data_IF_629434438436
#
_entry.id   IF_629434438436
#
_cell.length_a   1.000
_cell.length_b   1.000
_cell.length_c   1.000
_cell.angle_alpha   90.00
_cell.angle_beta   90.00
_cell.angle_gamma   90.00
#
_symmetry.space_group_name_H-M   'P 1'
#
loop_
_entity.id
_entity.type
_entity.pdbx_description
1 polymer ?
#
# COMPACT_ATOMS: atom_id res chain seq x y z
N UNK A 1 20.24 -19.26 6.26
CA UNK A 1 19.29 -17.65 5.48
C UNK A 1 18.04 -17.63 5.30
N UNK A 2 17.47 -19.01 4.90
CA UNK A 2 15.92 -19.33 5.04
C UNK A 2 15.50 -19.08 6.19
N UNK A 3 16.52 -19.75 7.06
CA UNK A 3 16.16 -19.90 8.74
C UNK A 3 16.00 -18.50 9.71
N UNK A 4 16.90 -17.59 8.86
CA UNK A 4 17.17 -16.08 9.36
C UNK A 4 16.33 -15.28 8.85
N UNK A 5 15.17 -15.55 7.97
CA UNK A 5 13.90 -14.89 7.58
C UNK A 5 12.74 -15.73 8.25
N UNK A 6 13.06 -16.92 8.48
CA UNK A 6 12.03 -17.51 9.42
C UNK A 6 12.10 -17.09 10.87
N UNK A 7 13.55 -16.82 11.44
CA UNK A 7 14.08 -16.29 12.93
C UNK A 7 13.34 -14.55 12.90
N UNK A 8 13.46 -13.87 11.65
CA UNK A 8 13.17 -12.84 11.62
C UNK A 8 11.66 -12.48 11.68
N UNK A 9 10.96 -13.42 10.53
CA UNK A 9 8.99 -13.47 10.64
C UNK A 9 8.72 -14.46 11.98
N UNK A 10 9.05 -14.81 12.34
CA UNK A 10 8.62 -15.33 13.58
C UNK A 10 8.70 -14.19 14.47
N UNK A 11 9.79 -13.57 15.28
CA UNK A 11 10.24 -13.29 15.85
C UNK A 11 9.46 -11.49 15.87
N UNK A 12 9.39 -10.73 14.40
CA UNK A 12 8.64 -9.98 13.90
C UNK A 12 7.15 -9.84 14.53
N UNK A 13 6.43 -11.75 13.94
CA UNK A 13 5.57 -11.32 13.86
C UNK A 13 4.93 -11.55 15.50
N UNK A 14 5.46 -12.11 16.48
CA UNK A 14 5.52 -12.46 17.71
C UNK A 14 5.68 -11.13 18.93
N UNK A 15 6.40 -10.61 18.38
CA UNK A 15 6.21 -8.98 19.04
C UNK A 15 5.22 -7.85 18.40
N UNK A 16 4.61 -8.08 17.65
CA UNK A 16 3.55 -7.63 16.69
C UNK A 16 2.44 -8.37 17.95
N UNK A 17 2.38 -9.38 17.72
CA UNK A 17 1.46 -10.28 18.41
C UNK A 17 0.82 -9.94 19.75
N UNK A 18 1.94 -9.59 20.48
CA UNK A 18 1.78 -10.18 21.87
C UNK A 18 2.50 -8.70 23.07
N UNK A 19 2.97 -7.67 22.75
CA UNK A 19 3.95 -7.06 23.00
C UNK A 19 5.04 -7.47 23.46
N UNK A 20 5.41 -8.55 23.05
CA UNK A 20 6.77 -9.26 23.27
C UNK A 20 7.75 -8.24 22.95
N UNK A 21 8.09 -6.99 23.58
CA UNK A 21 8.96 -5.78 23.11
C UNK A 21 10.44 -6.04 23.30
N UNK A 22 10.75 -7.36 24.29
CA UNK A 22 12.11 -8.01 24.09
C UNK A 22 12.23 -9.09 23.08
N UNK A 23 11.56 -9.85 22.51
CA UNK A 23 11.53 -10.47 21.22
C UNK A 23 12.02 -9.54 20.06
N UNK A 24 11.14 -8.45 19.90
CA UNK A 24 11.29 -7.48 19.56
C UNK A 24 12.78 -6.84 19.44
N UNK A 25 12.86 -6.69 20.26
CA UNK A 25 14.70 -6.30 20.69
C UNK A 25 15.61 -6.84 20.46
N UNK A 26 15.62 -8.52 20.57
CA UNK A 26 16.34 -9.33 20.18
C UNK A 26 16.53 -9.42 18.43
N UNK A 27 15.76 -9.70 18.10
CA UNK A 27 15.57 -9.62 16.57
C UNK A 27 16.21 -8.24 16.00
N UNK A 28 15.72 -7.33 16.42
CA UNK A 28 16.76 -6.14 16.34
C UNK A 28 18.03 -5.73 15.79
N UNK A 29 18.45 -6.42 17.21
CA UNK A 29 20.21 -6.76 17.42
C UNK A 29 20.46 -7.58 16.38
N UNK A 30 19.84 -8.99 16.34
CA UNK A 30 20.34 -9.82 15.26
C UNK A 30 20.56 -9.78 13.94
N UNK A 31 19.20 -8.79 13.36
CA UNK A 31 19.12 -8.22 11.88
C UNK A 31 20.62 -7.34 12.07
N UNK A 32 20.78 -6.69 12.51
CA UNK A 32 21.78 -5.45 12.88
C UNK A 32 23.53 -6.36 12.75
N UNK A 33 23.41 -7.22 13.25
CA UNK A 33 24.45 -8.02 12.86
C UNK A 33 24.73 -8.86 11.62
N UNK A 34 23.93 -8.85 10.62
CA UNK A 34 24.14 -9.49 9.16
C UNK A 34 24.99 -8.63 8.43
N UNK A 35 25.80 -9.12 8.04
CA UNK A 35 27.15 -8.67 7.44
C UNK A 35 26.51 -8.64 5.77
N UNK A 36 25.56 -9.68 5.30
CA UNK A 36 25.69 -10.52 4.60
C UNK A 36 23.60 -10.30 3.95
N UNK A 37 23.00 -9.49 3.03
CA UNK A 37 21.68 -9.78 2.40
C UNK A 37 21.82 -11.04 1.75
N UNK A 38 20.39 -11.69 1.41
CA UNK A 38 20.38 -12.36 0.40
C UNK A 38 20.36 -11.22 -0.98
N UNK A 39 20.53 -11.82 -2.15
CA UNK A 39 20.63 -10.96 -3.10
C UNK A 39 19.18 -10.52 -3.71
N UNK A 40 18.22 -11.62 -3.49
CA UNK A 40 16.92 -11.36 -3.84
C UNK A 40 16.05 -10.38 -2.66
N UNK A 41 16.84 -10.07 -1.71
CA UNK A 41 16.03 -9.27 -0.81
C UNK A 41 16.52 -7.74 -0.91
N UNK A 42 16.26 -6.49 -1.51
CA UNK A 42 16.56 -5.33 -1.57
C UNK A 42 17.09 -5.09 -0.32
N UNK A 43 18.28 -3.97 0.00
CA UNK A 43 18.64 -3.44 1.27
C UNK A 43 17.33 -2.69 1.66
N UNK A 44 16.85 -2.28 1.09
CA UNK A 44 15.71 -0.76 1.33
C UNK A 44 14.63 -2.02 1.81
N UNK A 45 14.06 -2.86 1.26
CA UNK A 45 13.16 -3.95 2.68
C UNK A 45 13.67 -4.17 3.29
N UNK A 46 14.96 -5.58 3.61
CA UNK A 46 15.59 -5.07 4.87
C UNK A 46 15.43 -4.27 5.94
N UNK A 47 15.73 -2.85 5.95
CA UNK A 47 15.66 -2.09 6.23
C UNK A 47 14.28 -1.24 6.87
N UNK A 48 13.15 -1.72 5.94
CA UNK A 48 12.19 -1.85 6.52
C UNK A 48 11.55 -2.41 7.84
N UNK A 49 11.97 -3.73 7.74
CA UNK A 49 11.29 -5.07 8.67
C UNK A 49 12.55 -4.57 9.57
N UNK A 50 13.51 -4.43 9.76
CA UNK A 50 14.18 -3.52 10.71
C UNK A 50 14.20 -2.79 11.76
N UNK A 51 13.23 -1.79 11.05
CA UNK A 51 12.59 -0.75 11.53
C UNK A 51 11.12 -1.30 12.23
N UNK A 52 10.41 -1.67 11.46
CA UNK A 52 9.74 -2.22 12.01
C UNK A 52 9.58 -3.03 13.30
N UNK A 53 10.47 -3.91 13.30
CA UNK A 53 11.44 -4.28 14.82
C UNK A 53 11.73 -3.21 15.61
N UNK A 54 12.17 -2.57 15.23
CA UNK A 54 12.67 -1.42 16.32
C UNK A 54 11.94 -0.65 16.50
N UNK A 55 10.64 -0.34 15.89
CA UNK A 55 9.53 0.64 16.46
C UNK A 55 8.90 -0.44 17.56
N UNK A 56 8.47 -1.44 17.37
CA UNK A 56 7.45 -2.24 18.56
C UNK A 56 8.72 -3.01 19.63
N UNK A 57 9.81 -2.87 19.17
CA UNK A 57 10.38 -2.93 20.53
C UNK A 57 11.01 -1.47 21.58
N UNK A 58 10.37 -0.45 20.41
CA UNK A 58 10.29 0.49 21.79
C UNK A 58 11.44 1.23 21.34
N UNK A 59 12.54 1.07 20.21
CA UNK A 59 13.40 2.07 20.33
C UNK A 59 13.42 2.90 19.15
N UNK A 60 12.72 3.65 19.41
CA UNK A 60 11.97 5.27 18.32
C UNK A 60 12.97 6.04 17.62
N UNK A 61 13.91 5.75 18.56
CA UNK A 61 15.01 6.86 17.58
C UNK A 61 15.99 5.98 16.52
N UNK A 62 15.84 4.51 16.90
CA UNK A 62 16.84 4.00 15.72
C UNK A 62 15.62 3.27 14.75
N UNK A 63 14.63 3.25 14.82
CA UNK A 63 13.50 2.84 14.08
C UNK A 63 13.60 4.32 13.03
N UNK A 64 13.69 5.51 13.35
CA UNK A 64 13.21 6.85 12.79
C UNK A 64 14.69 6.78 11.76
N UNK A 65 15.74 6.52 12.63
CA UNK A 65 16.73 7.06 11.62
C UNK A 65 16.74 5.59 10.34
N UNK A 66 16.45 4.23 10.52
CA UNK A 66 16.51 3.36 9.76
C UNK A 66 15.05 3.57 8.90
N UNK A 67 14.28 4.28 9.30
CA UNK A 67 12.87 3.90 8.67
C UNK A 67 13.10 5.33 7.30
N UNK A 68 14.02 6.64 8.25
CA UNK A 68 13.83 7.73 7.10
C UNK A 68 15.22 7.57 5.68
N UNK A 69 16.06 6.17 5.91
CA UNK A 69 16.95 6.10 5.03
C UNK A 69 15.67 5.46 4.10
N UNK A 70 14.35 4.92 3.62
CA UNK A 70 14.22 4.35 2.90
C UNK A 70 13.72 5.01 1.83
N UNK A 71 13.91 5.02 0.49
CA UNK A 71 13.61 5.42 -0.61
C UNK A 71 12.52 5.24 -1.27
N UNK A 72 11.73 6.67 -1.62
CA UNK A 72 10.25 6.40 -2.27
C UNK A 72 10.30 5.05 -3.41
N UNK A 73 10.79 4.82 -3.66
CA UNK A 73 10.94 3.45 -4.34
C UNK A 73 10.47 1.92 -3.85
N UNK A 74 10.84 2.30 -2.41
CA UNK A 74 10.93 0.88 -1.20
C UNK A 74 9.51 0.58 -1.53
N UNK A 75 9.27 -0.96 -1.68
CA UNK A 75 8.12 -1.73 -1.42
C UNK A 75 7.35 -1.46 -0.41
N UNK A 76 7.65 -0.91 0.75
CA UNK A 76 7.27 -0.29 2.15
C UNK A 76 6.89 1.24 2.64
N UNK A 77 7.67 1.59 1.33
CA UNK A 77 7.58 3.42 1.98
C UNK A 77 6.30 4.29 2.33
N UNK A 78 5.53 3.48 2.18
CA UNK A 78 3.75 4.11 2.39
C UNK A 78 3.95 3.61 3.95
N UNK A 79 3.92 2.34 4.18
CA UNK A 79 3.75 1.84 5.28
C UNK A 79 5.55 2.14 6.40
N UNK A 80 6.63 3.03 6.18
CA UNK A 80 7.30 3.36 6.49
C UNK A 80 7.00 4.71 7.05
N UNK A 81 6.96 5.58 5.91
CA UNK A 81 5.73 7.08 6.42
C UNK A 81 4.72 6.79 7.47
N UNK A 82 4.03 6.16 7.68
CA UNK A 82 3.06 5.93 8.48
C UNK A 82 3.49 5.57 10.04
N UNK A 83 4.47 4.78 9.80
CA UNK A 83 5.16 4.29 11.44
C UNK A 83 5.84 5.35 11.81
N UNK A 84 6.67 6.22 10.63
CA UNK A 84 7.45 7.37 11.35
C UNK A 84 6.51 8.59 11.71
N UNK A 85 5.40 9.12 10.91
CA UNK A 85 4.45 9.76 11.37
C UNK A 85 3.67 9.50 13.24
N UNK A 86 3.27 8.01 13.06
CA UNK A 86 3.41 7.61 14.91
C UNK A 86 4.07 7.72 15.74
N UNK A 87 5.76 7.51 15.41
CA UNK A 87 6.69 7.64 16.39
C UNK A 87 7.04 9.63 16.51
N UNK A 88 7.09 10.23 15.75
CA UNK A 88 6.66 11.61 15.76
C UNK A 88 5.34 11.90 16.83
N UNK A 89 4.24 11.18 16.56
CA UNK A 89 3.03 11.60 17.58
C UNK A 89 3.64 11.10 18.81
N UNK A 90 4.67 10.08 18.91
CA UNK A 90 5.08 10.13 20.45
C UNK A 90 5.68 11.24 21.25
N UNK A 91 6.35 11.70 20.33
CA UNK A 91 7.41 12.98 20.85
C UNK A 91 6.24 14.33 20.91
N UNK A 92 5.11 14.53 20.26
CA UNK A 92 4.13 15.72 20.90
C UNK A 92 4.03 16.08 22.04
N UNK A 93 4.80 16.94 22.48
CA UNK A 93 4.19 18.47 23.58
C UNK A 93 4.00 19.08 22.90
N UNK A 94 3.18 20.09 24.27
CA UNK A 94 2.77 21.49 23.70
C UNK A 94 3.93 22.56 23.38
N UNK A 95 5.00 22.56 23.76
CA UNK A 95 5.95 23.18 23.24
C UNK A 95 6.53 22.94 22.17
N UNK A 96 6.41 21.73 21.31
CA UNK A 96 6.89 21.55 20.36
C UNK A 96 6.04 20.81 19.28
N UNK A 97 4.52 21.56 19.52
CA UNK A 97 3.25 20.97 19.01
C UNK A 97 3.21 20.95 17.72
N UNK A 98 3.72 22.59 17.05
CA UNK A 98 3.49 23.25 15.64
C UNK A 98 4.60 22.28 14.75
N UNK A 99 5.90 22.53 15.20
CA UNK A 99 7.05 21.90 14.91
C UNK A 99 6.71 20.26 14.31
N UNK A 100 6.24 19.38 15.24
CA UNK A 100 5.75 18.04 15.25
C UNK A 100 4.78 17.81 14.26
N UNK A 101 4.12 18.55 14.23
CA UNK A 101 2.69 18.30 13.54
C UNK A 101 3.04 18.89 11.87
N UNK A 102 4.04 19.91 12.23
CA UNK A 102 4.28 20.02 10.62
C UNK A 102 5.36 18.58 9.84
N UNK A 103 6.28 17.95 10.79
CA UNK A 103 6.94 16.65 10.65
C UNK A 103 5.93 15.99 10.26
N UNK A 104 4.55 15.66 10.67
CA UNK A 104 3.93 14.56 11.01
C UNK A 104 3.08 14.52 9.51
N UNK A 105 2.61 16.08 8.84
CA UNK A 105 2.26 16.30 7.73
C UNK A 105 2.51 16.31 6.53
N UNK A 106 3.99 16.37 6.63
CA UNK A 106 5.40 15.50 5.38
C UNK A 106 5.53 14.07 5.37
N UNK A 107 4.99 13.70 6.00
CA UNK A 107 4.61 11.98 5.92
C UNK A 107 3.15 11.70 5.50
N UNK A 108 2.54 12.30 5.72
CA UNK A 108 0.69 12.20 5.63
C UNK A 108 0.90 12.48 3.91
N UNK A 109 1.46 13.58 3.56
CA UNK A 109 1.89 13.94 1.69
C UNK A 109 2.49 12.69 1.60
N UNK A 110 3.55 11.99 1.88
CA UNK A 110 4.41 11.20 1.03
C UNK A 110 3.44 10.11 0.86
N UNK A 111 2.43 9.47 2.40
CA UNK A 111 1.81 8.49 2.28
C UNK A 111 0.54 8.07 0.79
N UNK A 112 -0.11 9.88 0.72
CA UNK A 112 -0.96 10.12 -0.28
C UNK A 112 -0.58 9.99 -1.73
N UNK A 113 0.66 10.66 -1.67
CA UNK A 113 1.33 10.07 -2.79
C UNK A 113 1.84 8.57 -3.22
N UNK A 114 2.13 8.18 -2.50
CA UNK A 114 2.39 6.53 -3.21
C UNK A 114 1.17 5.58 -2.82
N UNK A 115 0.09 6.01 -1.76
CA UNK A 115 -1.05 5.57 -1.76
C UNK A 115 -2.28 6.33 -2.30
N UNK A 116 -2.20 6.51 -3.09
CA UNK A 116 -3.27 7.49 -3.88
C UNK A 116 -4.98 7.15 -3.83
N UNK A 117 -5.59 6.12 -3.19
CA UNK A 117 -6.17 5.50 -2.58
C UNK A 117 -6.58 5.98 -1.49
N UNK A 118 -5.54 5.87 -0.25
CA UNK A 118 -5.78 6.43 1.20
C UNK A 118 -6.74 7.30 1.35
N UNK A 119 -7.65 6.88 2.35
CA UNK A 119 -8.51 8.13 3.60
C UNK A 119 -7.33 9.67 3.30
N UNK A 120 -6.14 9.03 3.51
CA UNK A 120 -5.25 10.13 3.83
C UNK A 120 -4.83 11.29 2.67
N UNK A 121 -5.26 10.86 1.53
CA UNK A 121 -5.38 11.96 0.78
C UNK A 121 -6.44 12.95 0.39
N UNK A 122 -7.57 12.79 1.04
CA UNK A 122 -8.88 14.21 1.39
C UNK A 122 -8.05 14.88 2.72
N UNK A 123 -7.39 14.33 4.02
CA UNK A 123 -7.00 14.87 4.90
C UNK A 123 -5.89 15.77 4.64
N UNK A 124 -4.90 15.59 3.81
CA UNK A 124 -3.77 16.31 3.35
C UNK A 124 -4.44 17.21 2.45
N UNK A 125 -5.63 16.98 1.26
CA UNK A 125 -5.99 18.32 0.55
C UNK A 125 -6.66 19.32 1.71
N UNK A 126 -7.52 18.85 2.27
CA UNK A 126 -8.19 19.57 3.52
C UNK A 126 -7.31 20.57 4.13
N UNK A 127 -6.06 20.01 4.77
CA UNK A 127 -4.88 20.63 5.75
C UNK A 127 -4.33 21.75 4.34
N UNK A 128 -4.15 21.14 3.55
CA UNK A 128 -3.46 22.19 2.16
C UNK A 128 -4.30 23.58 1.71
N UNK A 129 -5.31 22.88 1.91
CA UNK A 129 -6.73 23.99 1.81
C UNK A 129 -6.92 25.06 2.86
N UNK A 130 -6.54 24.62 4.12
CA UNK A 130 -6.75 25.72 5.24
C UNK A 130 -5.84 26.42 5.37
N UNK A 131 -4.43 25.55 5.13
CA UNK A 131 -3.00 26.47 5.23
C UNK A 131 -3.07 27.75 4.37
N UNK A 132 -3.45 27.56 2.82
CA UNK A 132 -4.02 28.48 2.00
C UNK A 132 -4.96 29.67 2.32
N UNK A 133 -5.88 29.40 3.18
CA UNK A 133 -6.77 30.19 3.25
C UNK A 133 -6.56 30.95 4.55
N UNK A 134 -5.57 30.66 5.58
CA UNK A 134 -5.00 31.38 6.44
C UNK A 134 -3.90 32.04 6.15
N UNK A 135 -3.46 32.48 4.92
CA UNK A 135 -2.69 33.15 4.53
C UNK A 135 -1.37 32.41 5.00
N UNK A 136 -0.61 31.30 5.49
CA UNK A 136 0.11 30.64 5.81
C UNK A 136 1.21 30.93 4.73
N UNK A 137 2.38 31.13 4.51
CA UNK A 137 3.56 30.74 3.72
C UNK A 137 4.27 29.51 3.99
N UNK A 138 3.55 28.90 3.38
CA UNK A 138 3.62 27.37 3.23
C UNK A 138 5.64 27.62 3.06
N UNK A 139 6.68 27.33 3.99
CA UNK A 139 7.57 27.40 3.77
C UNK A 139 8.48 26.31 3.55
N UNK A 140 7.48 25.38 2.96
CA UNK A 140 7.68 23.73 2.60
C UNK A 140 7.24 23.32 1.15
N UNK A 141 7.58 23.07 0.81
CA UNK A 141 7.23 23.00 -0.90
C UNK A 141 6.27 21.35 -0.79
N UNK A 142 4.64 22.03 -1.10
CA UNK A 142 3.77 21.85 -0.96
C UNK A 142 3.46 20.80 -2.22
N UNK A 143 3.77 19.33 -2.09
CA UNK A 143 2.78 18.57 -3.19
C UNK A 143 2.05 18.84 -3.29
N UNK A 144 1.02 19.76 -4.35
CA UNK A 144 -0.30 19.86 -4.31
C UNK A 144 -1.31 18.70 -4.60
N UNK A 145 -2.13 18.19 -4.08
CA UNK A 145 -2.91 17.07 -4.21
C UNK A 145 -4.10 17.57 -4.55
N UNK A 146 -5.07 17.01 -5.39
CA UNK A 146 -6.58 17.26 -5.45
C UNK A 146 -7.06 16.65 -4.46
N UNK A 147 -8.10 18.08 -4.27
CA UNK A 147 -9.32 17.82 -3.49
C UNK A 147 -10.27 17.26 -4.09
N UNK A 148 -10.19 15.74 -3.55
CA UNK A 148 -11.43 14.80 -4.20
C UNK A 148 -11.57 13.96 -3.20
N UNK A 149 -12.82 13.77 -2.73
CA UNK A 149 -13.58 12.59 -1.28
C UNK A 149 -13.48 11.35 -1.72
N UNK A 150 -11.72 11.49 -1.15
CA UNK A 150 -11.52 9.94 -1.89
C UNK A 150 -11.21 9.38 -0.65
N UNK A 151 -12.42 8.16 -0.33
CA UNK A 151 -11.84 7.23 0.71
C UNK A 151 -13.96 7.25 0.77
N UNK A 152 -15.25 7.62 0.35
CA UNK A 152 -16.18 7.68 0.50
C UNK A 152 -16.84 6.48 0.09
N UNK A 153 -16.34 6.05 -1.10
CA UNK A 153 -17.33 5.46 -2.23
C UNK A 153 -16.12 4.15 -2.52
N UNK A 154 -14.84 4.39 -2.42
CA UNK A 154 -14.05 3.17 -2.03
C UNK A 154 -14.45 1.54 -1.10
N UNK A 155 -15.32 0.58 -1.56
CA UNK A 155 -15.75 -0.48 -0.91
C UNK A 155 -14.42 -1.38 -0.95
N UNK A 156 -14.06 -1.82 -0.12
CA UNK A 156 -12.46 -2.45 -0.20
C UNK A 156 -12.87 -3.91 -0.10
N UNK A 157 -14.33 -4.42 0.60
CA UNK A 157 -14.98 -5.84 -0.22
C UNK A 157 -15.02 -6.09 -1.91
N UNK A 158 -15.45 -4.74 -2.23
CA UNK A 158 -15.59 -4.46 -3.71
C UNK A 158 -14.66 -5.06 -4.42
N UNK A 159 -13.52 -4.21 -3.76
CA UNK A 159 -11.90 -4.26 -4.64
C UNK A 159 -11.46 -5.86 -4.15
N UNK A 160 -11.59 -6.68 -3.41
CA UNK A 160 -11.10 -8.37 -3.50
C UNK A 160 -11.99 -8.95 -4.29
N UNK A 161 -13.13 -8.24 -4.62
CA UNK A 161 -13.81 -9.41 -5.73
C UNK A 161 -13.74 -8.97 -7.56
N UNK A 162 -13.24 -7.81 -7.31
CA UNK A 162 -12.21 -6.98 -8.83
C UNK A 162 -11.31 -8.19 -8.57
N UNK A 163 -10.63 -8.03 -8.06
CA UNK A 163 -9.05 -8.67 -7.72
C UNK A 163 -8.87 -10.34 -8.25
N UNK A 164 -10.57 -10.69 -7.14
CA UNK A 164 -10.76 -12.55 -7.96
C UNK A 164 -10.79 -12.23 -9.21
N UNK A 165 -12.13 -11.31 -9.98
CA UNK A 165 -12.32 -11.93 -10.97
C UNK A 165 -11.41 -11.41 -12.24
N UNK A 166 -10.46 -10.55 -11.97
CA UNK A 166 -9.07 -10.37 -12.53
C UNK A 166 -8.67 -11.53 -12.60
N UNK A 167 -8.04 -12.52 -11.24
CA UNK A 167 -7.13 -13.34 -11.26
C UNK A 167 -7.78 -14.64 -12.11
N UNK A 168 -9.28 -15.39 -12.28
CA UNK A 168 -9.93 -15.86 -13.01
C UNK A 168 -9.99 -15.94 -14.40
N UNK A 169 -9.40 -14.65 -14.97
CA UNK A 169 -9.37 -14.52 -16.03
C UNK A 169 -7.53 -14.58 -16.43
N UNK A 170 -6.79 -14.68 -15.79
CA UNK A 170 -5.36 -14.72 -15.97
C UNK A 170 -4.83 -13.54 -15.53
N UNK A 171 -5.61 -12.84 -15.15
CA UNK A 171 -5.17 -11.12 -15.52
C UNK A 171 -4.15 -10.55 -14.35
N UNK A 172 -2.93 -11.48 -13.90
CA UNK A 172 -2.55 -11.46 -12.59
C UNK A 172 -1.95 -10.07 -12.22
N UNK A 173 -1.77 -9.17 -12.83
CA UNK A 173 -1.36 -8.30 -12.82
C UNK A 173 -2.32 -7.02 -12.34
N UNK A 174 -3.29 -6.94 -12.94
CA UNK A 174 -4.86 -6.20 -12.45
C UNK A 174 -5.07 -6.91 -11.32
N UNK A 175 -5.28 -7.93 -11.15
CA UNK A 175 -5.49 -8.86 -9.61
C UNK A 175 -4.54 -8.39 -8.88
N UNK A 176 -3.25 -8.51 -9.17
CA UNK A 176 -1.86 -7.47 -7.61
C UNK A 176 -2.68 -5.91 -7.64
N UNK A 177 -2.79 -5.64 -8.52
CA UNK A 177 -2.95 -4.03 -8.53
C UNK A 177 -4.47 -3.89 -7.76
N UNK A 178 -5.57 -4.70 -7.75
CA UNK A 178 -6.61 -4.47 -7.33
C UNK A 178 -6.91 -4.76 -5.79
N UNK A 179 -6.10 -6.20 -5.18
CA UNK A 179 -5.74 -6.55 -4.36
C UNK A 179 -4.77 -5.71 -2.87
N UNK A 180 -4.06 -4.77 -3.94
CA UNK A 180 -3.18 -3.84 -3.52
C UNK A 180 -3.91 -2.77 -3.07
N UNK A 181 -4.93 -2.51 -3.89
CA UNK A 181 -5.70 -1.49 -3.64
C UNK A 181 -6.67 -1.26 -2.57
N UNK A 182 -7.25 -2.80 -2.53
CA UNK A 182 -7.73 -3.12 -1.07
C UNK A 182 -7.35 -2.70 0.03
N UNK A 183 -5.94 -2.86 0.51
CA UNK A 183 -5.47 -2.21 1.49
C UNK A 183 -4.90 -0.90 1.64
N UNK A 184 -4.87 -0.70 0.51
CA UNK A 184 -4.77 1.27 0.03
C UNK A 184 -5.89 2.10 0.68
N UNK A 185 -7.38 1.66 0.15
CA UNK A 185 -8.09 2.39 0.44
C UNK A 185 -8.53 1.97 1.97
N UNK A 186 -8.29 1.13 3.12
CA UNK A 186 -8.07 0.78 4.10
C UNK A 186 -7.57 2.47 5.28
N UNK A 187 -7.98 2.14 6.32
CA UNK A 187 -7.47 2.96 7.35
C UNK A 187 -5.85 2.69 7.67
N UNK A 188 -4.86 3.42 7.55
CA UNK A 188 -3.56 2.72 8.09
C UNK A 188 -3.42 2.39 9.67
N UNK A 189 -3.90 2.78 9.95
CA UNK A 189 -4.23 1.72 11.37
C UNK A 189 -4.68 0.30 11.47
N UNK A 190 -5.62 0.22 10.01
CA UNK A 190 -5.66 -1.42 9.66
C UNK A 190 -4.59 -2.16 8.70
N UNK A 191 -3.08 -1.57 8.00
CA UNK A 191 -2.44 -1.86 7.72
C UNK A 191 -1.84 -2.93 8.15
N UNK A 192 -1.58 -2.47 9.24
CA UNK A 192 -1.10 -3.75 10.28
C UNK A 192 -1.85 -4.96 11.20
N UNK A 193 -3.31 -4.82 11.01
CA UNK A 193 -4.30 -5.91 11.50
C UNK A 193 -4.05 -6.95 11.05
N UNK A 194 -4.69 -8.25 11.62
CA UNK A 194 -5.07 -9.32 11.01
C UNK A 194 -6.39 -9.15 9.72
N UNK A 195 -5.65 -10.16 8.98
CA UNK A 195 -6.56 -10.52 7.54
C UNK A 195 -5.85 -9.87 5.95
N UNK A 196 -4.82 -8.77 6.79
CA UNK A 196 -4.16 -7.86 5.61
C UNK A 196 -3.21 -9.09 4.89
N UNK A 197 -2.65 -9.92 5.67
CA UNK A 197 -1.65 -11.00 5.14
C UNK A 197 -1.91 -11.64 4.23
N UNK A 198 -3.51 -12.01 4.06
CA UNK A 198 -4.19 -12.86 3.34
C UNK A 198 -3.95 -12.22 2.19
N UNK A 199 -4.44 -10.39 1.66
CA UNK A 199 -3.90 -9.91 0.79
C UNK A 199 -2.83 -9.57 0.20
N UNK A 200 -1.51 -10.07 0.87
CA UNK A 200 -0.26 -9.74 0.45
C UNK A 200 0.18 -11.30 -0.04
N UNK A 201 -0.48 -11.86 0.36
CA UNK A 201 -0.64 -13.92 0.08
C UNK A 201 -1.19 -13.66 -1.58
N UNK A 202 -2.59 -13.30 -1.67
CA UNK A 202 -3.14 -13.13 -3.32
C UNK A 202 -2.33 -12.56 -3.96
N UNK A 203 -1.72 -11.06 -3.46
CA UNK A 203 -0.38 -10.48 -4.49
C UNK A 203 1.15 -11.12 -4.65
N UNK A 204 1.21 -11.82 -3.40
CA UNK A 204 2.35 -12.93 -4.27
C UNK A 204 1.75 -13.98 -5.08
N UNK A 205 0.68 -14.47 -4.96
CA UNK A 205 0.04 -15.99 -5.70
C UNK A 205 -0.02 -15.25 -7.17
N UNK A 206 -0.05 -14.09 -7.32
CA UNK A 206 -0.49 -13.13 -9.06
C UNK A 206 1.10 -13.23 -9.55
N UNK A 207 2.02 -12.40 -8.58
CA UNK A 207 3.60 -12.57 -9.41
C UNK A 207 4.19 -13.94 -8.83
N UNK A 208 3.85 -15.06 -8.42
CA UNK A 208 3.87 -16.60 -8.69
C UNK A 208 3.57 -16.78 -10.30
N UNK A 209 2.11 -16.74 -10.70
CA UNK A 209 1.81 -16.98 -11.79
C UNK A 209 2.51 -16.46 -12.67
N UNK A 210 2.51 -14.89 -12.75
CA UNK A 210 3.05 -14.26 -13.59
C UNK A 210 4.93 -14.80 -14.01
N UNK A 211 5.48 -15.18 -12.94
CA UNK A 211 6.76 -16.09 -13.29
C UNK A 211 7.75 -14.52 -12.34
N UNK A 212 6.92 -13.80 -11.67
CA UNK A 212 8.20 -12.99 -11.28
C UNK A 212 8.34 -13.46 -9.66
N UNK A 213 9.07 -14.63 -9.07
CA UNK A 213 9.46 -14.84 -7.89
C UNK A 213 9.95 -14.26 -7.02
N UNK A 214 10.71 -13.32 -7.58
CA UNK A 214 11.73 -12.22 -6.46
C UNK A 214 10.49 -11.50 -6.03
N UNK A 215 9.36 -10.99 -6.92
CA UNK A 215 8.28 -10.34 -6.46
C UNK A 215 7.35 -10.72 -5.46
N UNK A 216 6.95 -11.76 -5.97
CA UNK A 216 5.97 -13.04 -5.01
C UNK A 216 6.90 -13.07 -3.65
N UNK A 217 8.05 -13.31 -3.67
CA UNK A 217 8.89 -13.10 -2.18
C UNK A 217 8.62 -12.39 -1.32
N UNK A 218 9.01 -10.96 -2.25
CA UNK A 218 8.96 -9.78 -1.52
C UNK A 218 7.45 -9.78 -0.66
N UNK A 219 6.36 -10.25 -1.46
CA UNK A 219 4.94 -10.30 -0.81
C UNK A 219 4.85 -11.35 0.31
N UNK A 220 5.24 -12.14 0.19
CA UNK A 220 5.48 -13.01 0.51
C UNK A 220 6.39 -12.77 2.12
N UNK A 221 7.12 -11.84 2.08
CA UNK A 221 7.93 -11.66 3.27
C UNK A 221 7.48 -10.08 3.82
N UNK A 222 6.62 -9.62 3.21
CA UNK A 222 5.93 -8.34 3.91
C UNK A 222 4.41 -8.76 4.66
N UNK A 223 4.01 -9.82 4.98
CA UNK A 223 2.89 -10.44 5.47
C UNK A 223 4.05 -10.96 6.64
N UNK A 224 5.15 -11.09 6.85
CA UNK A 224 5.78 -11.14 8.19
C UNK A 224 5.83 -9.85 8.97
N UNK A 225 5.22 -8.70 8.25
CA UNK A 225 4.89 -7.37 9.63
C UNK A 225 3.83 -7.91 9.97
N UNK A 226 3.19 -8.64 10.08
CA UNK A 226 1.86 -8.89 10.63
C UNK A 226 1.62 -9.46 11.71
N UNK A 227 0.43 -9.71 12.36
CA UNK A 227 0.11 -10.21 13.87
C UNK A 227 -0.30 -11.27 13.41
N UNK A 228 0.81 -12.84 12.79
CA UNK A 228 0.34 -14.14 12.45
C UNK A 228 0.69 -15.28 13.47
N UNK A 229 -0.38 -16.19 12.89
CA UNK A 229 0.20 -17.38 14.09
C UNK A 229 1.09 -18.04 13.81
N UNK A 230 1.74 -18.89 14.30
CA UNK A 230 2.73 -20.30 14.62
C UNK A 230 2.40 -20.72 13.04
N UNK A 231 1.20 -21.23 12.97
CA UNK A 231 0.71 -22.00 11.37
C UNK A 231 1.00 -21.03 10.04
N UNK A 232 0.56 -19.87 10.32
CA UNK A 232 0.26 -18.63 9.13
C UNK A 232 2.45 -18.51 8.44
N UNK A 233 2.74 -18.38 9.93
CA UNK A 233 4.16 -18.23 9.85
C UNK A 233 5.25 -19.63 8.69
N UNK A 234 4.24 -20.65 9.61
CA UNK A 234 5.27 -21.68 8.92
C UNK A 234 4.49 -22.11 7.62
N UNK A 235 3.83 -21.94 6.91
CA UNK A 235 3.17 -22.13 5.88
C UNK A 235 3.54 -20.88 4.81
N UNK A 236 4.00 -19.83 5.23
CA UNK A 236 4.51 -18.41 4.39
C UNK A 236 6.34 -18.91 4.25
N UNK A 237 6.51 -19.11 5.51
CA UNK A 237 8.08 -19.96 5.18
C UNK A 237 8.31 -21.17 4.61
N UNK A 238 7.42 -22.03 4.58
CA UNK A 238 7.83 -23.29 3.80
C UNK A 238 7.16 -23.12 1.84
N UNK A 239 6.96 -21.77 1.81
CA UNK A 239 6.13 -21.24 0.45
C UNK A 239 6.92 -20.59 -0.41
N UNK A 240 7.79 -19.81 0.61
CA UNK A 240 9.02 -18.80 0.37
C UNK A 240 10.28 -19.91 0.36
N UNK A 241 10.45 -20.61 1.01
CA UNK A 241 11.33 -21.83 1.14
C UNK A 241 11.49 -22.54 -0.66
N UNK A 242 9.88 -23.19 -0.95
CA UNK A 242 9.78 -23.71 -2.30
C UNK A 242 10.19 -22.78 -3.47
N UNK A 243 9.66 -21.33 -3.20
CA UNK A 243 9.65 -20.48 -4.75
C UNK A 243 10.94 -20.10 -4.73
N UNK A 244 11.93 -20.19 -3.58
CA UNK A 244 13.28 -19.58 -3.83
C UNK A 244 13.84 -20.68 -3.88
N UNK A 245 13.77 -21.83 -4.07
CA UNK A 245 14.63 -22.98 -4.75
C UNK A 245 13.94 -23.52 -6.16
N UNK A 246 13.05 -22.74 -6.74
CA UNK A 246 12.96 -22.82 -8.37
C UNK A 246 14.10 -22.62 -9.06
N UNK A 247 14.57 -23.51 -9.81
CA UNK A 247 15.69 -23.14 -11.03
C UNK A 247 15.84 -22.02 -12.34
N UNK A 248 14.01 -22.03 -12.21
CA UNK A 248 13.48 -21.09 -13.30
C UNK A 248 12.27 -20.41 -13.19
N UNK A 249 11.71 -19.54 -13.46
CA UNK A 249 10.23 -19.25 -13.17
C UNK A 249 9.50 -19.66 -14.24
N UNK A 250 8.32 -20.93 -13.42
CA UNK A 250 7.70 -21.41 -14.16
C UNK A 250 6.82 -21.00 -15.77
N UNK A 251 6.68 -21.36 -16.55
CA UNK A 251 5.90 -21.04 -17.86
C UNK A 251 4.87 -20.74 -17.23
N UNK A 252 4.52 -19.40 -18.06
CA UNK A 252 3.38 -19.05 -17.75
C UNK A 252 2.15 -19.68 -17.81
N UNK A 253 1.07 -20.08 -17.09
CA UNK A 253 -0.16 -21.19 -18.04
C UNK A 253 -0.62 -20.17 -18.56
N UNK A 254 -0.82 -21.00 -20.16
CA UNK A 254 -1.28 -20.39 -21.10
C UNK A 254 -2.69 -19.51 -20.59
N UNK A 255 -2.45 -18.67 -21.44
CA UNK A 255 -3.72 -17.61 -20.89
C UNK A 255 -4.80 -17.89 -21.95
N UNK A 256 -5.78 -18.32 -21.27
CA UNK A 256 -6.90 -18.27 -21.97
C UNK A 256 -7.81 -16.59 -22.13
N UNK A 257 -8.27 -16.82 -23.11
CA UNK A 257 -8.63 -15.36 -23.90
C UNK A 257 -9.73 -14.30 -22.51
N UNK A 258 -9.48 -13.60 -22.43
CA UNK A 258 -10.37 -12.64 -21.07
C UNK A 258 -11.41 -12.72 -21.29
N UNK A 259 -12.59 -12.76 -20.39
CA UNK A 259 -13.80 -12.78 -20.83
C UNK A 259 -14.79 -11.32 -20.75
N UNK A 260 -14.65 -10.67 -21.87
CA UNK A 260 -15.21 -9.12 -22.37
C UNK A 260 -16.54 -8.76 -21.09
N UNK A 261 -17.82 -9.81 -20.80
CA UNK A 261 -18.55 -9.33 -20.10
C UNK A 261 -17.82 -8.94 -18.72
N UNK A 262 -16.92 -9.98 -18.38
CA UNK A 262 -16.17 -9.78 -16.71
C UNK A 262 -15.68 -8.43 -16.75
N UNK A 263 -14.67 -8.32 -17.42
CA UNK A 263 -14.26 -7.30 -17.87
C UNK A 263 -14.86 -6.06 -17.89
N UNK A 264 -16.19 -6.10 -18.05
CA UNK A 264 -17.27 -4.73 -18.27
C UNK A 264 -17.53 -4.60 -16.92
N UNK A 265 -17.91 -6.02 -16.49
CA UNK A 265 -18.67 -6.07 -14.46
C UNK A 265 -17.38 -5.28 -13.83
N UNK A 266 -15.81 -5.61 -14.25
CA UNK A 266 -15.05 -5.14 -13.26
C UNK A 266 -14.86 -3.49 -13.88
N UNK A 267 -15.30 -2.81 -14.93
CA UNK A 267 -15.13 -1.51 -15.19
C UNK A 267 -16.33 -0.76 -14.74
N UNK A 268 -17.08 -1.80 -14.31
CA UNK A 268 -18.75 -0.90 -14.08
C UNK A 268 -18.80 -1.04 -12.01
N UNK A 269 -17.74 -1.88 -11.77
CA UNK A 269 -18.12 -1.50 -9.89
C UNK A 269 -16.39 -0.82 -9.96
N UNK A 270 -15.45 -0.98 -10.61
CA UNK A 270 -14.71 0.46 -10.31
C UNK A 270 -14.88 1.66 -10.91
N UNK A 271 -15.88 2.13 -12.00
CA UNK A 271 -16.70 3.14 -12.62
C UNK A 271 -17.91 3.40 -11.11
N UNK A 272 -18.22 2.58 -10.02
CA UNK A 272 -19.33 2.85 -9.14
C UNK A 272 -18.59 3.37 -7.93
N UNK A 273 -17.16 3.17 -8.01
CA UNK A 273 -16.36 3.70 -6.60
C UNK A 273 -14.96 4.74 -7.25
N UNK A 274 -15.89 5.65 -8.63
CA UNK A 274 -14.87 6.51 -8.98
C UNK A 274 -13.49 6.34 -9.12
N UNK A 275 -13.28 5.17 -9.15
CA UNK A 275 -11.33 4.71 -9.92
C UNK A 275 -11.87 5.24 -10.96
N UNK A 276 -11.58 5.88 -12.13
CA UNK A 276 -12.35 6.31 -13.09
C UNK A 276 -11.39 5.94 -14.16
N UNK A 277 -10.23 5.78 -13.83
CA UNK A 277 -9.08 5.85 -14.76
C UNK A 277 -8.85 4.38 -14.54
N UNK A 278 -8.92 3.35 -13.94
CA UNK A 278 -9.45 1.85 -14.06
C UNK A 278 -10.44 1.30 -14.12
N UNK A 279 -11.31 2.25 -14.51
CA UNK A 279 -12.49 1.68 -15.03
C UNK A 279 -12.37 1.52 -16.60
N UNK A 280 -11.70 2.80 -17.04
CA UNK A 280 -11.35 3.05 -18.49
C UNK A 280 -10.19 1.64 -18.91
N UNK A 281 -9.72 1.44 -17.88
CA UNK A 281 -8.40 0.45 -18.46
C UNK A 281 -9.40 -1.26 -18.27
N UNK A 282 -10.09 -1.15 -17.28
CA UNK A 282 -11.03 -2.42 -17.92
C UNK A 282 -12.17 -2.31 -18.77
N UNK A 283 -12.62 -1.46 -19.38
CA UNK A 283 -13.47 -1.06 -20.50
C UNK A 283 -12.65 -1.40 -21.88
N UNK A 284 -11.56 -0.89 -21.69
CA UNK A 284 -10.54 -1.13 -22.84
C UNK A 284 -9.82 -2.93 -23.02
N UNK A 285 -9.64 -3.13 -22.35
CA UNK A 285 -10.12 -4.47 -22.21
C UNK A 285 -10.79 -5.49 -22.79
N UNK A 286 -11.98 -5.08 -21.92
CA UNK A 286 -13.43 -5.60 -22.67
C UNK A 286 -13.50 -5.79 -24.36
N UNK A 287 -13.44 -4.11 -24.61
CA UNK A 287 -13.26 -3.86 -26.17
C UNK A 287 -12.32 -4.55 -26.90
N UNK A 288 -11.05 -4.74 -26.45
CA UNK A 288 -10.16 -5.59 -27.22
C UNK A 288 -10.31 -7.38 -27.29
N UNK A 289 -11.84 -7.64 -26.44
CA UNK A 289 -12.19 -9.20 -26.59
C UNK A 289 -13.58 -8.98 -27.69
N UNK A 290 -13.73 -7.78 -27.82
CA UNK A 290 -15.11 -7.33 -29.02
C UNK A 290 -16.27 -6.68 -28.56
N UNK A 291 -16.30 -6.35 -27.14
CA UNK A 291 -17.43 -5.64 -26.52
C UNK A 291 -17.52 -4.15 -27.05
N UNK A 292 -18.98 -3.70 -27.05
CA UNK A 292 -18.99 -2.67 -27.37
C UNK A 292 -18.93 -1.22 -26.37
N UNK A 293 -17.61 -0.62 -25.99
CA UNK A 293 -17.38 0.28 -24.56
C UNK A 293 -17.60 1.73 -24.88
N UNK A 294 -17.20 1.90 -26.39
CA UNK A 294 -17.04 3.32 -26.65
C UNK A 294 -17.85 4.09 -25.94
N UNK A 295 -19.01 4.11 -25.06
CA UNK A 295 -20.01 4.89 -24.95
C UNK A 295 -19.81 5.10 -22.88
N UNK A 296 -19.45 3.75 -23.19
CA UNK A 296 -19.17 3.44 -21.26
C UNK A 296 -17.96 4.54 -20.91
N UNK A 297 -16.65 3.88 -22.10
CA UNK A 297 -15.62 5.36 -21.92
C UNK A 297 -15.88 6.42 -21.66
N UNK A 298 -16.76 7.45 -22.77
CA UNK A 298 -17.06 8.10 -22.96
C UNK A 298 -17.58 9.31 -21.72
N UNK A 299 -18.75 8.16 -21.18
CA UNK A 299 -19.39 8.50 -19.77
C UNK A 299 -18.17 8.73 -18.81
N UNK A 300 -17.54 7.62 -18.99
CA UNK A 300 -16.40 7.52 -17.60
C UNK A 300 -15.73 8.95 -17.74
N UNK A 301 -14.96 9.21 -18.83
CA UNK A 301 -14.35 10.22 -18.78
C UNK A 301 -14.98 11.92 -18.26
N UNK A 302 -16.80 11.58 -19.02
CA UNK A 302 -17.30 13.24 -18.61
C UNK A 302 -17.96 12.86 -17.02
N UNK A 303 -17.63 11.54 -16.48
CA UNK A 303 -18.53 11.70 -15.08
C UNK A 303 -17.02 12.68 -14.48
N UNK A 304 -15.59 11.78 -14.52
CA UNK A 304 -14.27 12.49 -14.36
C UNK A 304 -13.81 14.02 -14.56
N UNK A 305 -14.67 14.28 -15.08
CA UNK A 305 -14.46 16.07 -15.78
C UNK A 305 -15.61 16.87 -15.05
N UNK A 306 -16.72 16.54 -14.72
CA UNK A 306 -17.96 16.97 -13.77
C UNK A 306 -17.36 16.63 -12.52
N UNK A 307 -16.77 15.54 -11.86
CA UNK A 307 -16.27 15.52 -10.38
C UNK A 307 -15.14 16.61 -10.21
N UNK A 308 -13.74 16.45 -10.97
CA UNK A 308 -12.89 17.67 -10.77
C UNK A 308 -13.26 19.27 -10.75
N UNK A 309 -14.67 19.45 -11.88
CA UNK A 309 -15.17 20.53 -11.95
C UNK A 309 -15.68 21.45 -11.01
N UNK A 310 -16.50 20.47 -10.42
CA UNK A 310 -17.50 20.38 -9.20
C UNK A 310 -16.91 21.36 -8.02
N UNK A 311 -15.54 20.28 -7.68
CA UNK A 311 -14.75 20.82 -6.62
C UNK A 311 -14.55 22.49 -6.85
N UNK A 312 -13.31 22.57 -8.21
CA UNK A 312 -12.94 23.94 -8.60
C UNK A 312 -14.26 24.64 -8.18
N UNK A 313 -15.36 24.66 -8.87
CA UNK A 313 -16.34 26.05 -8.23
C UNK A 313 -16.34 26.06 -6.81
N UNK A 314 -16.70 24.65 -6.27
CA UNK A 314 -16.36 24.54 -4.25
C UNK A 314 -15.42 25.56 -3.90
N UNK A 315 -14.05 24.87 -4.15
CA UNK A 315 -13.51 26.04 -3.83
C UNK A 315 -12.93 27.71 -3.96
N UNK A 316 -13.88 27.75 -5.01
CA UNK A 316 -13.71 29.09 -5.49
C UNK A 316 -14.46 30.12 -4.89
N UNK A 317 -15.89 29.79 -4.99
CA UNK A 317 -16.99 30.20 -4.36
C UNK A 317 -16.71 30.33 -2.55
N UNK A 318 -15.92 30.00 -1.78
CA UNK A 318 -15.40 29.87 -0.43
C UNK A 318 -14.28 31.37 -0.56
N UNK A 319 -13.87 31.16 -1.74
CA UNK A 319 -12.23 32.13 -1.79
C UNK A 319 -13.18 33.71 -2.21
N UNK A 320 -13.83 33.64 -2.92
CA UNK A 320 -14.88 34.98 -3.49
C UNK A 320 -16.17 35.38 -2.56
N UNK A 321 -16.44 35.02 -0.88
CA UNK A 321 -17.36 34.93 -0.26
C UNK A 321 -16.58 35.58 1.04
N UNK A 322 -15.39 35.78 1.12
CA UNK A 322 -14.84 36.59 2.20
C UNK A 322 -14.21 38.27 1.77
#
# INVERSE_FOLDING_TARGET
MIHLLENLAIAVAQAVNGGQVQAARQVATELSSLETLPTWLPKTDFRFYLGLAQFYGNRFEAAEATLSSLTYDSFSAAEAHWILRRILSKHLTEENANFVRSQMFEHEQQIARLYPYSPIVQDVADEQTNQREVGLDSHYGLLVLPTIDIGRLYDWQTLVTVGDLYYEQNLFEQAADAYHWNIQVRDPNQWFQNGIDSFWMKIADCYEQKGEPTLAARYLTKSFALPLTTSQISDISARLKTLLAQPAPKQATPVSQPDALKLQQIGDRLFEMEMFDEAVRAYRLAEQQGADMRLMIASVKEAKEVSINKWYISSYFVILKK
#
